data_IF_149677613415
#
_entry.id   IF_149677613415
#
_cell.length_a   1.000
_cell.length_b   1.000
_cell.length_c   1.000
_cell.angle_alpha   90.00
_cell.angle_beta   90.00
_cell.angle_gamma   90.00
#
_symmetry.space_group_name_H-M   'P 1'
#
loop_
_entity.id
_entity.type
_entity.pdbx_description
1 polymer ?
#
# COMPACT_ATOMS: atom_id res chain seq x y z
N UNK A 1 0.39 -12.81 26.87
CA UNK A 1 0.17 -13.01 25.23
C UNK A 1 0.60 -12.39 24.98
N UNK A 2 1.48 -11.92 23.99
CA UNK A 2 1.91 -10.88 22.96
C UNK A 2 0.92 -10.46 22.03
N UNK A 3 0.55 -9.42 22.51
CA UNK A 3 -0.99 -8.62 21.28
C UNK A 3 -0.03 -8.86 20.07
N UNK A 4 -1.19 -9.49 18.96
CA UNK A 4 -0.74 -9.04 17.73
C UNK A 4 -1.33 -8.03 17.06
N UNK A 5 -0.52 -7.02 15.88
CA UNK A 5 -1.45 -6.00 15.19
C UNK A 5 -1.34 -6.64 14.20
N UNK A 6 -2.50 -6.54 12.97
CA UNK A 6 -2.33 -6.41 11.69
C UNK A 6 -2.25 -5.32 10.65
N UNK A 7 -0.76 -5.25 10.35
CA UNK A 7 -0.69 -4.32 9.08
C UNK A 7 -1.04 -4.21 7.69
N UNK A 8 -2.16 -3.61 7.31
CA UNK A 8 -2.50 -3.88 6.22
C UNK A 8 -1.53 -2.84 4.80
N UNK A 9 -1.09 -2.75 3.58
CA UNK A 9 -0.47 -2.06 3.42
C UNK A 9 -0.80 -2.54 1.64
N UNK A 10 -0.79 -1.21 0.84
CA UNK A 10 -1.43 -1.00 -0.28
C UNK A 10 0.03 -0.97 -1.28
N UNK A 11 1.03 -0.28 -0.53
CA UNK A 11 2.16 0.08 -1.54
C UNK A 11 2.58 -1.18 -2.54
N UNK A 12 2.84 -1.07 -3.57
CA UNK A 12 3.83 -1.66 -4.57
C UNK A 12 4.93 -2.39 -4.16
N UNK A 13 5.71 -1.58 -3.55
CA UNK A 13 7.00 -1.80 -3.25
C UNK A 13 6.97 -2.69 -1.86
N UNK A 14 7.69 -4.22 -1.49
CA UNK A 14 7.78 -4.34 -0.17
C UNK A 14 8.23 -3.41 0.43
N UNK A 15 8.30 -3.37 1.79
CA UNK A 15 8.61 -2.16 2.75
C UNK A 15 9.63 -2.71 3.46
N UNK A 16 11.04 -2.19 4.39
CA UNK A 16 11.87 -3.04 5.09
C UNK A 16 12.11 -1.04 6.16
N UNK A 17 11.11 -1.07 7.20
CA UNK A 17 11.41 0.36 7.89
C UNK A 17 12.73 -0.03 9.22
N UNK A 18 13.73 0.68 8.94
CA UNK A 18 14.70 0.64 9.51
C UNK A 18 14.31 1.14 10.82
N UNK A 19 14.36 0.30 12.33
CA UNK A 19 14.05 0.74 13.57
C UNK A 19 15.00 0.46 14.65
N UNK A 20 14.96 0.92 16.20
CA UNK A 20 15.85 0.64 16.94
C UNK A 20 16.37 -0.90 17.08
N UNK A 21 15.66 -1.77 16.96
CA UNK A 21 16.16 -3.03 17.19
C UNK A 21 16.54 -3.65 15.61
N UNK A 22 16.67 -3.46 14.41
CA UNK A 22 17.35 -3.93 13.59
C UNK A 22 15.96 -3.26 12.01
N UNK A 23 14.98 -4.32 11.59
CA UNK A 23 14.43 -4.05 10.44
C UNK A 23 12.96 -4.51 10.85
N UNK A 24 11.58 -3.86 10.70
CA UNK A 24 10.17 -4.45 10.22
C UNK A 24 9.89 -4.53 8.90
N UNK A 25 10.27 -5.57 8.69
CA UNK A 25 9.23 -5.75 6.94
C UNK A 25 8.06 -6.06 7.35
N UNK A 26 7.21 -5.12 5.95
CA UNK A 26 5.96 -5.19 5.82
C UNK A 26 5.55 -5.79 4.70
N UNK A 27 5.07 -6.70 4.02
CA UNK A 27 4.66 -7.27 3.05
C UNK A 27 3.57 -5.94 2.36
N UNK A 28 4.47 -5.47 1.20
CA UNK A 28 4.15 -4.62 -0.55
C UNK A 28 3.38 -5.61 -1.35
N UNK A 29 3.47 -5.50 -2.61
CA UNK A 29 3.35 -6.29 -3.76
C UNK A 29 1.60 -6.53 -3.99
N UNK A 30 1.12 -4.82 -3.41
CA UNK A 30 -0.50 -4.40 -3.75
C UNK A 30 -0.38 -4.59 -5.58
N UNK A 31 -1.49 -5.10 -5.90
CA UNK A 31 -2.11 -4.95 -7.16
C UNK A 31 -0.86 -5.67 -8.05
N UNK A 32 0.43 -6.37 -8.10
CA UNK A 32 1.05 -7.04 -8.48
C UNK A 32 0.70 -8.75 -8.31
N UNK A 33 0.60 -9.18 -10.01
CA UNK A 33 0.08 -10.76 -9.92
C UNK A 33 0.67 -11.99 -9.06
N UNK A 34 0.12 -12.22 -8.18
CA UNK A 34 0.99 -13.47 -7.61
C UNK A 34 1.08 -14.74 -8.32
N UNK A 35 2.58 -15.72 -7.76
CA UNK A 35 2.24 -16.62 -8.66
C UNK A 35 1.28 -17.71 -8.94
N UNK A 36 0.36 -17.13 -8.11
CA UNK A 36 -1.19 -18.42 -7.93
C UNK A 36 -1.98 -17.32 -9.03
N UNK A 37 -1.78 -16.49 -10.11
CA UNK A 37 -2.34 -15.76 -11.33
C UNK A 37 -4.26 -14.56 -10.44
N UNK A 38 -3.58 -14.35 -8.92
CA UNK A 38 -4.64 -13.49 -8.31
C UNK A 38 -3.55 -12.03 -8.32
N UNK A 39 -3.81 -10.89 -8.38
CA UNK A 39 -3.93 -10.01 -7.93
C UNK A 39 -4.27 -9.09 -6.96
N UNK A 40 -3.40 -9.42 -5.40
CA UNK A 40 -4.45 -8.47 -4.51
C UNK A 40 -4.30 -7.45 -4.08
N UNK A 41 -5.12 -6.75 -3.76
CA UNK A 41 -5.27 -5.34 -3.96
C UNK A 41 -4.48 -4.38 -2.62
N UNK A 42 -4.87 -5.04 -1.30
CA UNK A 42 -4.03 -4.82 -0.39
C UNK A 42 -3.03 -6.66 0.12
N UNK A 43 -1.99 -6.05 1.09
CA UNK A 43 -1.67 -6.98 1.80
C UNK A 43 -1.70 -6.81 3.15
N UNK A 44 -1.58 -8.39 4.01
CA UNK A 44 -1.58 -8.35 5.52
C UNK A 44 -0.29 -8.32 5.65
N UNK A 45 0.50 -8.11 6.92
CA UNK A 45 2.12 -8.39 7.90
C UNK A 45 0.83 -8.23 8.86
N UNK A 46 1.84 -9.83 9.90
CA UNK A 46 1.41 -9.87 11.44
C UNK A 46 2.65 -9.48 11.92
N UNK A 47 2.43 -8.36 12.95
CA UNK A 47 3.75 -7.48 13.76
C UNK A 47 3.53 -7.58 15.02
N UNK A 48 4.15 -7.91 15.64
CA UNK A 48 4.13 -7.88 17.55
C UNK A 48 4.05 -6.45 17.83
N UNK A 49 3.29 -6.13 19.04
CA UNK A 49 3.01 -5.10 19.90
C UNK A 49 4.21 -3.86 20.41
N UNK A 50 5.46 -4.85 20.12
CA UNK A 50 6.53 -4.38 20.94
C UNK A 50 7.16 -3.81 18.87
N UNK A 51 7.21 -4.48 17.63
CA UNK A 51 7.75 -4.23 16.79
C UNK A 51 6.76 -2.57 16.06
N UNK A 52 5.61 -2.79 16.18
CA UNK A 52 4.62 -1.59 16.45
C UNK A 52 4.59 -0.27 16.84
N UNK A 53 5.21 -0.28 17.96
CA UNK A 53 5.93 0.42 19.42
C UNK A 53 6.79 1.24 18.46
N UNK A 54 7.78 0.34 17.74
CA UNK A 54 9.34 0.77 17.24
C UNK A 54 9.10 1.68 15.43
N UNK A 55 7.83 1.36 14.81
CA UNK A 55 7.27 1.43 13.89
C UNK A 55 6.60 2.20 13.83
N UNK A 56 5.82 3.24 15.06
CA UNK A 56 5.65 4.80 15.25
C UNK A 56 6.66 5.88 15.24
N UNK A 57 8.00 4.86 15.36
CA UNK A 57 8.94 6.32 15.48
C UNK A 57 9.66 6.33 14.06
N UNK A 58 9.18 5.21 13.33
CA UNK A 58 9.80 5.57 11.74
C UNK A 58 9.31 6.62 11.42
N UNK A 59 9.57 7.46 10.77
CA UNK A 59 8.93 8.71 9.97
C UNK A 59 8.61 8.23 8.38
N UNK A 60 8.94 7.33 7.78
CA UNK A 60 8.45 6.67 6.34
C UNK A 60 7.44 6.02 6.86
N UNK A 61 7.64 5.14 7.93
CA UNK A 61 5.74 4.64 7.96
C UNK A 61 5.48 5.48 8.80
N UNK A 62 4.96 6.48 9.44
CA UNK A 62 4.26 7.14 10.02
C UNK A 62 3.68 8.02 8.39
N UNK A 63 4.36 8.47 7.66
CA UNK A 63 3.98 9.15 6.30
C UNK A 63 3.10 8.29 5.35
N UNK A 64 3.52 7.17 5.09
CA UNK A 64 2.80 5.83 4.53
C UNK A 64 1.53 5.77 5.28
N UNK A 65 1.22 5.71 6.50
CA UNK A 65 -0.41 5.34 7.53
C UNK A 65 -0.66 7.17 7.59
N UNK A 66 0.00 7.96 7.30
CA UNK A 66 -0.82 9.63 7.49
C UNK A 66 -1.56 9.77 5.48
N UNK A 67 -0.83 9.15 4.82
CA UNK A 67 -1.21 9.13 3.08
C UNK A 67 -2.00 8.00 2.90
N UNK A 68 -2.73 7.37 4.16
CA UNK A 68 -3.67 6.07 3.58
C UNK A 68 -3.01 4.90 3.24
N UNK A 69 -1.89 4.54 2.71
CA UNK A 69 -1.37 3.30 2.20
C UNK A 69 -1.14 2.05 3.29
N UNK A 70 -1.17 2.83 4.31
CA UNK A 70 -1.01 1.43 5.76
C UNK A 70 -2.32 1.67 7.09
N UNK A 71 -2.70 0.67 7.46
CA UNK A 71 -3.88 0.38 8.52
C UNK A 71 -3.27 -0.31 9.32
N UNK A 72 -3.62 -0.24 10.73
CA UNK A 72 -3.40 -0.82 11.65
C UNK A 72 -4.53 -1.58 12.19
N UNK A 73 -4.89 -2.87 12.68
CA UNK A 73 -5.74 -3.22 13.35
C UNK A 73 -5.21 -3.94 14.23
N UNK A 74 -6.05 -4.70 15.19
CA UNK A 74 -5.54 -5.32 16.57
C UNK A 74 -6.54 -6.55 16.24
N UNK A 75 -7.60 -6.35 15.25
CA UNK A 75 -8.20 -7.80 14.84
C UNK A 75 -8.00 -7.96 13.51
N UNK A 76 -7.99 -9.45 12.77
CA UNK A 76 -6.86 -9.69 11.83
C UNK A 76 -8.90 -9.80 10.86
N UNK A 77 -8.89 -8.74 9.68
CA UNK A 77 -9.94 -8.82 8.87
C UNK A 77 -9.19 -9.25 7.02
N UNK A 78 -10.28 -9.15 6.06
CA UNK A 78 -10.06 -9.70 4.75
C UNK A 78 -8.80 -8.61 4.30
N UNK A 79 -7.85 -8.79 4.04
CA UNK A 79 -6.95 -7.75 3.12
C UNK A 79 -7.54 -7.00 2.14
N UNK A 80 -8.33 -8.18 1.61
CA UNK A 80 -9.28 -7.12 0.15
C UNK A 80 -10.12 -6.45 0.28
N UNK A 81 -10.95 -6.43 1.52
CA UNK A 81 -11.89 -5.59 1.94
C UNK A 81 -11.15 -4.30 2.17
N UNK A 82 -10.20 -4.30 3.43
CA UNK A 82 -9.11 -3.43 4.37
C UNK A 82 -8.90 -2.72 3.01
N UNK A 83 -8.50 -2.72 2.27
CA UNK A 83 -7.77 -2.54 0.99
C UNK A 83 -8.57 -1.51 0.26
N UNK A 84 -10.22 -2.25 -0.04
CA UNK A 84 -11.14 -1.28 -1.03
C UNK A 84 -11.26 0.44 -0.35
N UNK A 85 -11.10 0.16 1.42
CA UNK A 85 -11.12 2.10 1.77
C UNK A 85 -9.73 2.37 2.02
N UNK A 86 -8.83 1.76 1.54
CA UNK A 86 -7.05 2.41 1.34
C UNK A 86 -7.03 3.14 0.31
N UNK A 87 -6.16 4.09 0.59
CA UNK A 87 -5.36 4.93 -0.95
C UNK A 87 -4.89 3.44 -2.21
N UNK A 88 -5.02 3.64 -3.07
CA UNK A 88 -5.37 2.49 -3.93
C UNK A 88 -3.63 2.65 -5.18
N UNK A 89 -3.32 3.63 -5.11
CA UNK A 89 -2.53 4.39 -6.16
C UNK A 89 -1.45 5.23 -5.50
N UNK A 90 -0.02 4.22 -5.31
CA UNK A 90 1.13 5.46 -5.48
C UNK A 90 1.14 6.23 -5.93
N UNK A 91 1.09 7.68 -5.55
CA UNK A 91 1.22 9.29 -6.39
C UNK A 91 2.28 9.01 -8.11
N UNK A 92 3.03 8.17 -8.01
CA UNK A 92 4.29 7.64 -8.92
C UNK A 92 3.15 6.68 -10.23
N UNK A 93 2.44 6.27 -10.28
CA UNK A 93 1.48 5.39 -10.87
C UNK A 93 0.98 6.32 -12.23
N UNK A 94 1.21 5.66 -13.45
CA UNK A 94 0.51 6.72 -14.44
C UNK A 94 -0.68 6.72 -13.82
N UNK A 95 -1.81 7.74 -14.12
CA UNK A 95 -2.91 8.03 -13.98
C UNK A 95 -3.88 7.01 -15.41
N UNK A 96 -4.65 6.59 -14.58
CA UNK A 96 -5.64 5.56 -15.65
C UNK A 96 -6.44 6.26 -16.35
N UNK A 97 -7.12 6.02 -17.55
CA UNK A 97 -8.30 6.99 -18.05
C UNK A 97 -9.33 7.08 -17.17
N UNK A 98 -9.62 5.87 -16.22
CA UNK A 98 -10.83 6.12 -15.04
C UNK A 98 -10.24 7.11 -13.79
N UNK A 99 -9.01 7.21 -13.67
CA UNK A 99 -8.59 8.75 -12.21
C UNK A 99 -8.31 9.85 -12.81
N UNK A 100 -8.01 10.08 -14.23
CA UNK A 100 -8.30 11.49 -15.63
C UNK A 100 -10.29 11.76 -15.27
N UNK A 101 -10.73 10.73 -15.06
CA UNK A 101 -12.59 11.13 -15.60
C UNK A 101 -13.05 10.97 -13.97
N UNK A 102 -12.03 10.82 -12.94
CA UNK A 102 -12.56 11.07 -11.43
C UNK A 102 -11.93 11.94 -10.69
N UNK A 103 -10.74 12.95 -11.52
CA UNK A 103 -10.41 14.14 -11.48
C UNK A 103 -10.87 15.00 -12.94
N UNK A 104 -11.76 15.92 -12.74
CA UNK A 104 -11.97 16.45 -13.90
C UNK A 104 -10.31 17.52 -14.10
N UNK A 105 -9.90 16.57 -14.86
CA UNK A 105 -8.43 17.10 -15.40
C UNK A 105 -8.00 16.72 -16.43
N UNK A 106 -8.20 18.06 -17.73
CA UNK A 106 -8.17 17.92 -19.15
C UNK A 106 -6.92 16.49 -19.66
N UNK A 107 -7.29 15.23 -20.28
CA UNK A 107 -6.69 14.76 -20.88
C UNK A 107 -5.54 15.25 -21.90
N UNK A 108 -4.42 15.02 -21.46
CA UNK A 108 -2.87 15.01 -22.36
C UNK A 108 -3.67 14.81 -23.37
N UNK A 109 -3.51 15.13 -24.80
CA UNK A 109 -3.34 14.99 -26.37
C UNK A 109 -2.41 13.60 -26.73
N UNK A 110 -2.90 12.78 -26.71
CA UNK A 110 -1.71 11.80 -27.42
C UNK A 110 -2.05 11.50 -28.69
N UNK A 111 -1.19 11.92 -29.12
CA UNK A 111 -1.20 12.65 -30.91
C UNK A 111 -1.25 11.01 -31.20
N UNK A 112 -2.28 10.83 -32.21
CA UNK A 112 -2.25 9.67 -33.16
C UNK A 112 -1.24 9.91 -34.21
N UNK A 113 0.11 9.79 -33.97
CA UNK A 113 0.82 9.34 -35.35
C UNK A 113 0.36 8.18 -36.07
N UNK A 114 -0.01 8.81 -37.29
CA UNK A 114 -0.42 8.25 -38.56
C UNK A 114 1.15 8.45 -38.89
N UNK A 115 1.67 6.87 -39.58
CA UNK A 115 2.65 7.31 -39.88
C UNK A 115 2.40 6.41 -41.52
N UNK A 116 2.02 6.46 -42.53
CA UNK A 116 1.66 6.12 -43.93
C UNK A 116 2.70 4.76 -44.48
#
# INVERSE_FOLDING_TARGET
MSQSLYVYCTLSNDQNYAVRDGAVFICGQANIMTKAMHTPRGRVTEVSAEQYAQLKDNHVFTLHKENGFITVEHRKADPEKVATDMEASDQSAPDTPESLEAEDKDIPNTGKGKSK
#
